data_IF_185325964664
#
_entry.id   IF_185325964664
#
_cell.length_a   1.000
_cell.length_b   1.000
_cell.length_c   1.000
_cell.angle_alpha   90.00
_cell.angle_beta   90.00
_cell.angle_gamma   90.00
#
_symmetry.space_group_name_H-M   'P 1'
#
loop_
_entity.id
_entity.type
_entity.pdbx_description
1 polymer ?
#
# COMPACT_ATOMS: atom_id res chain seq x y z
N UNK A 1 42.98 39.69 -21.87
CA UNK A 1 43.01 38.33 -21.63
C UNK A 1 41.97 37.61 -20.57
N UNK A 2 42.11 36.27 -21.41
CA UNK A 2 40.83 35.80 -20.07
C UNK A 2 41.09 34.97 -18.77
N UNK A 3 40.46 35.33 -18.23
CA UNK A 3 41.39 35.13 -16.46
C UNK A 3 40.67 33.28 -16.69
N UNK A 4 41.95 32.31 -16.20
CA UNK A 4 41.89 31.08 -15.86
C UNK A 4 42.52 31.01 -15.01
N UNK A 5 41.72 30.30 -14.00
CA UNK A 5 41.77 30.32 -12.02
C UNK A 5 41.91 28.28 -12.18
N UNK A 6 42.91 28.07 -11.43
CA UNK A 6 42.88 26.60 -11.09
C UNK A 6 42.41 26.61 -9.73
N UNK A 7 41.83 25.71 -9.14
CA UNK A 7 40.62 25.60 -7.65
C UNK A 7 41.87 24.70 -7.23
N UNK A 8 42.06 25.84 -6.07
CA UNK A 8 42.31 25.28 -4.75
C UNK A 8 42.28 23.92 -3.74
N UNK A 9 41.07 23.77 -4.01
CA UNK A 9 40.54 22.25 -3.68
C UNK A 9 40.37 20.94 -4.73
N UNK A 10 39.80 21.59 -5.57
CA UNK A 10 39.88 19.75 -6.51
C UNK A 10 41.09 19.86 -7.49
N UNK A 11 41.82 21.09 -7.84
CA UNK A 11 42.76 21.10 -9.01
C UNK A 11 41.96 21.41 -10.19
N UNK A 12 40.76 21.46 -10.59
CA UNK A 12 39.85 21.87 -11.56
C UNK A 12 40.62 23.02 -12.19
N UNK A 13 40.62 23.41 -13.29
CA UNK A 13 40.34 24.83 -13.95
C UNK A 13 39.18 24.89 -14.46
N UNK A 14 39.00 26.68 -13.96
CA UNK A 14 37.97 27.19 -14.75
C UNK A 14 38.41 28.66 -15.22
N UNK A 15 37.55 29.08 -16.23
CA UNK A 15 37.87 30.17 -17.01
C UNK A 15 37.09 31.28 -16.79
N UNK A 16 37.15 32.50 -17.62
CA UNK A 16 35.87 33.83 -17.14
C UNK A 16 34.90 33.50 -18.05
N UNK A 17 34.96 32.52 -19.39
CA UNK A 17 34.08 32.35 -20.08
C UNK A 17 33.04 31.15 -19.76
N UNK A 18 33.89 30.30 -18.60
CA UNK A 18 32.89 28.92 -18.02
C UNK A 18 31.35 29.21 -17.32
N UNK A 19 30.20 28.72 -17.31
CA UNK A 19 29.06 28.86 -16.70
C UNK A 19 29.00 29.25 -15.34
N UNK A 20 29.64 28.79 -14.48
CA UNK A 20 30.23 28.10 -13.28
C UNK A 20 31.19 28.97 -13.01
N UNK A 21 31.81 30.43 -13.56
CA UNK A 21 32.85 31.29 -13.16
C UNK A 21 32.09 32.62 -12.22
N UNK A 22 32.72 32.47 -11.34
CA UNK A 22 33.93 32.12 -10.85
C UNK A 22 33.80 31.40 -9.74
N UNK A 23 32.93 30.24 -10.02
CA UNK A 23 32.60 28.85 -9.23
C UNK A 23 32.99 27.66 -9.15
N UNK A 24 33.94 27.40 -8.63
CA UNK A 24 34.26 25.45 -9.59
C UNK A 24 32.87 24.80 -9.76
N UNK A 25 33.17 24.71 -11.03
CA UNK A 25 32.09 23.79 -11.41
C UNK A 25 32.44 22.23 -10.72
N UNK A 26 33.02 21.99 -9.92
CA UNK A 26 33.06 20.49 -9.67
C UNK A 26 32.75 20.02 -7.97
N UNK A 27 33.49 21.34 -7.15
CA UNK A 27 34.10 21.59 -6.12
C UNK A 27 32.46 22.75 -5.31
N UNK A 28 32.30 23.42 -6.33
CA UNK A 28 31.21 25.21 -6.02
C UNK A 28 32.16 25.51 -5.00
N UNK A 29 33.11 25.66 -4.92
CA UNK A 29 34.61 26.55 -4.18
C UNK A 29 34.42 27.94 -4.40
N UNK A 30 33.83 28.57 -4.55
CA UNK A 30 34.48 30.19 -4.98
C UNK A 30 36.04 30.60 -5.07
N UNK A 31 36.72 31.04 -6.39
CA UNK A 31 37.92 31.19 -6.66
C UNK A 31 38.20 32.25 -6.57
N UNK A 32 37.39 33.32 -5.89
CA UNK A 32 37.78 34.65 -5.87
C UNK A 32 37.53 35.19 -4.02
N UNK A 33 37.81 34.23 -3.49
CA UNK A 33 38.22 34.17 -2.21
C UNK A 33 39.57 34.92 -1.71
N UNK A 34 39.66 36.03 -1.03
CA UNK A 34 40.82 36.40 -0.35
C UNK A 34 41.90 35.75 -0.27
N UNK A 35 41.66 34.25 0.60
CA UNK A 35 42.72 33.36 1.20
C UNK A 35 43.55 33.17 -0.49
N UNK A 36 42.84 33.33 -0.91
CA UNK A 36 43.90 32.91 -2.49
C UNK A 36 44.23 33.89 -3.46
N UNK A 37 44.41 35.00 -2.78
CA UNK A 37 44.63 35.94 -3.32
C UNK A 37 46.49 36.09 -2.83
N UNK A 38 47.45 36.40 -3.18
CA UNK A 38 48.62 36.83 -3.35
C UNK A 38 48.97 37.23 -2.13
N UNK A 39 48.64 38.65 -2.17
CA UNK A 39 48.72 39.60 -1.60
C UNK A 39 47.36 39.56 -0.30
N UNK A 40 47.10 38.57 0.11
CA UNK A 40 46.50 38.44 1.02
C UNK A 40 47.16 38.45 2.80
N UNK A 41 46.99 39.41 3.75
CA UNK A 41 47.65 39.78 5.07
C UNK A 41 47.66 38.99 6.23
N UNK A 42 46.33 37.98 6.10
CA UNK A 42 45.99 37.53 6.53
C UNK A 42 44.15 37.62 7.32
N UNK A 43 43.38 36.90 8.04
CA UNK A 43 41.92 37.12 8.78
C UNK A 43 41.95 38.45 9.46
N UNK A 44 41.38 39.17 9.08
CA UNK A 44 41.43 40.46 10.10
C UNK A 44 42.19 41.60 10.03
N UNK A 45 43.30 41.07 8.77
CA UNK A 45 44.07 42.55 8.88
C UNK A 45 43.97 43.57 7.28
N UNK A 46 44.24 44.55 7.77
CA UNK A 46 44.01 45.64 6.37
C UNK A 46 44.86 44.99 5.27
N UNK A 47 44.21 45.23 4.32
CA UNK A 47 44.84 44.50 2.83
C UNK A 47 44.90 45.98 2.24
N UNK A 48 46.24 46.56 1.98
CA UNK A 48 46.50 47.66 1.84
C UNK A 48 46.64 47.51 -0.29
N UNK A 49 46.09 46.61 -0.83
CA UNK A 49 46.29 46.49 -2.04
C UNK A 49 45.30 46.12 -2.81
N UNK A 50 44.12 46.56 -2.20
CA UNK A 50 42.70 47.27 -2.26
C UNK A 50 42.60 48.76 -2.02
N UNK A 51 41.92 48.83 -2.88
CA UNK A 51 40.91 50.34 -2.85
C UNK A 51 40.47 50.44 -1.18
N UNK A 52 40.39 51.72 -0.58
CA UNK A 52 39.97 51.73 0.69
C UNK A 52 40.49 50.95 2.45
N UNK A 53 41.81 49.97 2.02
CA UNK A 53 42.67 49.81 2.32
C UNK A 53 41.24 48.61 3.61
N UNK A 54 40.77 47.96 3.12
CA UNK A 54 39.35 47.10 4.27
C UNK A 54 40.24 46.38 4.97
N UNK A 55 39.66 45.85 6.18
CA UNK A 55 39.76 44.68 6.86
C UNK A 55 39.67 43.36 5.82
N UNK A 56 40.06 42.67 5.98
CA UNK A 56 39.19 41.33 4.98
C UNK A 56 39.32 39.91 6.06
N UNK A 57 38.62 39.35 5.46
CA UNK A 57 38.47 37.66 6.04
C UNK A 57 38.59 36.55 4.91
N UNK A 58 39.36 35.82 4.94
CA UNK A 58 40.04 34.78 4.31
C UNK A 58 38.82 34.62 3.21
N UNK A 59 37.57 34.23 3.57
CA UNK A 59 36.25 33.89 3.19
C UNK A 59 35.62 34.88 2.46
N UNK A 60 36.36 35.98 2.23
CA UNK A 60 34.98 37.57 1.43
C UNK A 60 35.59 36.82 -0.22
N UNK A 61 34.72 37.80 -0.65
CA UNK A 61 34.86 37.56 -2.18
C UNK A 61 35.01 38.83 -2.71
N UNK A 62 36.35 39.18 -3.18
CA UNK A 62 36.75 39.80 -3.99
C UNK A 62 37.21 39.92 -5.21
N UNK A 63 37.56 40.59 -6.20
CA UNK A 63 38.39 40.39 -7.32
C UNK A 63 40.15 40.94 -7.36
N UNK A 64 40.62 39.57 -7.34
CA UNK A 64 42.19 39.75 -7.25
C UNK A 64 43.19 39.63 -8.34
N UNK A 65 43.39 40.99 -8.59
CA UNK A 65 44.16 40.33 -9.99
C UNK A 65 45.07 39.53 -10.13
N UNK A 66 45.80 39.77 -8.92
CA UNK A 66 46.56 38.23 -8.51
C UNK A 66 46.71 37.62 -7.86
N UNK A 67 45.92 36.70 -8.29
CA UNK A 67 45.63 35.28 -7.90
C UNK A 67 47.05 34.45 -7.90
N UNK A 68 47.11 33.49 -6.34
CA UNK A 68 48.08 32.35 -6.87
C UNK A 68 47.53 31.51 -6.39
N UNK A 69 47.18 30.49 -6.98
CA UNK A 69 46.94 29.01 -5.75
C UNK A 69 48.29 28.66 -5.09
N UNK A 70 48.03 29.08 -3.57
CA UNK A 70 49.05 28.80 -2.76
C UNK A 70 48.85 27.18 -2.07
N UNK A 71 47.39 26.89 -2.05
CA UNK A 71 47.40 25.25 -1.78
C UNK A 71 47.66 24.10 -2.79
N UNK A 72 48.71 23.45 -1.71
CA UNK A 72 49.17 22.56 -2.70
C UNK A 72 47.92 21.17 -3.12
N UNK A 73 48.30 21.19 -4.29
CA UNK A 73 47.28 19.81 -4.54
C UNK A 73 46.78 18.61 -3.82
N UNK A 74 45.73 18.86 -3.24
CA UNK A 74 45.44 17.38 -2.69
C UNK A 74 45.11 16.88 -3.82
N UNK A 75 46.45 15.79 -4.39
CA UNK A 75 46.27 15.03 -5.55
C UNK A 75 46.07 13.72 -5.05
N UNK A 76 44.83 13.43 -4.65
CA UNK A 76 44.75 12.14 -3.52
C UNK A 76 42.87 12.08 -2.98
N UNK A 77 42.10 12.50 -4.54
CA UNK A 77 40.78 12.31 -3.98
C UNK A 77 40.51 11.70 -5.36
N UNK A 78 40.86 11.22 -6.38
CA UNK A 78 40.27 10.43 -7.40
C UNK A 78 40.78 8.75 -7.72
N UNK A 79 40.75 8.35 -6.67
CA UNK A 79 40.52 6.68 -6.54
C UNK A 79 38.98 6.73 -6.01
N UNK A 80 38.03 6.05 -6.42
CA UNK A 80 36.89 5.79 -5.71
C UNK A 80 37.44 4.26 -4.92
N UNK A 81 37.19 4.58 -3.22
CA UNK A 81 37.97 3.35 -2.81
C UNK A 81 37.18 1.97 -3.33
N UNK A 82 38.08 1.05 -3.18
CA UNK A 82 37.57 -0.40 -3.68
C UNK A 82 36.13 -0.87 -2.71
N UNK A 83 36.22 0.02 -1.68
CA UNK A 83 34.54 -0.63 -0.63
C UNK A 83 34.23 0.29 -1.82
N UNK A 84 33.74 1.34 -1.84
CA UNK A 84 32.47 1.87 -2.53
C UNK A 84 32.33 0.99 -3.84
N UNK A 85 33.06 1.27 -4.80
CA UNK A 85 32.79 0.11 -5.91
C UNK A 85 32.05 -1.49 -5.26
N UNK A 86 32.31 -1.87 -4.32
CA UNK A 86 31.90 -3.41 -3.90
C UNK A 86 30.38 -3.08 -3.58
N UNK A 87 30.73 -1.93 -2.67
CA UNK A 87 29.02 -1.38 -2.08
C UNK A 87 28.13 -1.37 -3.52
N UNK A 88 28.50 -0.69 -4.44
CA UNK A 88 27.26 -0.55 -5.11
C UNK A 88 27.38 -1.65 -6.10
N UNK A 89 27.94 -2.57 -6.60
CA UNK A 89 27.63 -4.09 -6.94
C UNK A 89 26.26 -4.77 -6.10
N UNK A 90 26.81 -4.87 -4.71
CA UNK A 90 26.16 -5.69 -3.54
C UNK A 90 24.18 -4.66 -3.45
N UNK A 91 24.85 -3.62 -4.06
CA UNK A 91 23.37 -2.35 -3.11
C UNK A 91 22.65 -2.88 -4.95
N UNK A 92 22.98 -3.03 -6.32
CA UNK A 92 22.62 -3.59 -7.59
C UNK A 92 22.18 -4.78 -7.49
N UNK A 93 22.93 -5.73 -6.96
CA UNK A 93 22.21 -7.23 -6.84
C UNK A 93 21.23 -7.52 -6.17
N UNK A 94 20.75 -6.90 -4.89
CA UNK A 94 20.01 -6.42 -3.81
C UNK A 94 18.89 -6.19 -4.75
N UNK A 95 18.50 -4.51 -5.30
CA UNK A 95 17.97 -4.39 -5.92
C UNK A 95 17.53 -5.36 -6.85
N UNK A 96 18.38 -6.06 -7.48
CA UNK A 96 17.66 -7.17 -9.33
C UNK A 96 17.06 -7.77 -8.27
N UNK A 97 17.42 -8.35 -7.22
CA UNK A 97 16.69 -9.76 -6.37
C UNK A 97 15.20 -9.36 -5.87
N UNK A 98 15.09 -8.06 -5.07
CA UNK A 98 14.02 -7.73 -4.88
C UNK A 98 13.20 -7.29 -5.98
N UNK A 99 13.37 -7.02 -7.40
CA UNK A 99 12.78 -6.89 -9.00
C UNK A 99 12.53 -8.12 -9.00
N UNK A 100 13.07 -9.24 -9.27
CA UNK A 100 12.65 -10.51 -9.45
C UNK A 100 11.96 -11.16 -8.70
N UNK A 101 12.15 -11.04 -7.35
CA UNK A 101 10.97 -11.81 -6.62
C UNK A 101 9.65 -10.85 -6.10
N UNK A 102 9.15 -9.77 -6.72
CA UNK A 102 8.64 -8.56 -6.54
C UNK A 102 7.51 -9.13 -7.81
N UNK A 103 8.47 -9.80 -9.18
CA UNK A 103 7.91 -9.73 -10.46
C UNK A 103 7.42 -10.90 -10.43
N UNK A 104 7.46 -12.32 -9.54
CA UNK A 104 7.40 -13.61 -9.35
C UNK A 104 6.28 -13.51 -8.50
N UNK A 105 6.07 -12.54 -7.60
CA UNK A 105 5.43 -12.17 -6.51
C UNK A 105 3.70 -12.39 -7.57
N UNK A 106 2.46 -12.98 -7.15
CA UNK A 106 1.73 -13.03 -7.84
C UNK A 106 0.58 -11.24 -7.65
N UNK A 107 0.73 -10.70 -8.40
CA UNK A 107 0.01 -9.22 -9.15
C UNK A 107 -1.14 -9.72 -8.07
N UNK A 108 -1.72 -8.84 -7.60
CA UNK A 108 -3.17 -8.75 -7.00
C UNK A 108 -4.42 -8.39 -8.00
N UNK A 109 -3.98 -8.09 -9.44
CA UNK A 109 -4.87 -7.88 -10.66
C UNK A 109 -5.04 -9.33 -11.18
N UNK A 110 -5.43 -10.34 -11.34
CA UNK A 110 -6.31 -11.13 -11.11
C UNK A 110 -7.85 -11.28 -10.09
N UNK A 111 -7.80 -10.00 -9.61
CA UNK A 111 -9.14 -9.99 -8.90
C UNK A 111 -10.65 -10.00 -9.82
N UNK A 112 -10.67 -10.69 -10.95
CA UNK A 112 -11.64 -10.99 -11.56
C UNK A 112 -12.08 -12.57 -10.86
N UNK A 113 -11.37 -13.12 -10.67
CA UNK A 113 -12.11 -14.46 -10.00
C UNK A 113 -13.51 -13.57 -8.63
N UNK A 114 -14.11 -13.40 -9.64
CA UNK A 114 -15.77 -12.34 -8.84
C UNK A 114 -16.13 -14.03 -8.24
N UNK A 115 -16.11 -15.01 -7.46
CA UNK A 115 -16.47 -15.59 -6.39
C UNK A 115 -17.12 -14.34 -5.11
N UNK A 116 -18.59 -14.47 -5.00
CA UNK A 116 -19.06 -13.64 -4.03
C UNK A 116 -20.27 -14.70 -3.56
N UNK A 117 -20.50 -14.45 -1.86
CA UNK A 117 -21.59 -14.76 -1.31
C UNK A 117 -21.78 -13.35 -0.26
N UNK A 118 -22.91 -13.08 -0.63
CA UNK A 118 -23.83 -12.17 0.16
C UNK A 118 -24.64 -12.33 0.36
N UNK A 119 -25.44 -11.52 1.85
CA UNK A 119 -26.61 -12.38 2.54
C UNK A 119 -27.37 -10.48 2.36
N UNK A 120 -28.84 -10.60 2.26
CA UNK A 120 -29.46 -9.39 1.60
C UNK A 120 -30.26 -9.84 3.18
N UNK A 121 -30.46 -8.47 3.79
CA UNK A 121 -31.27 -8.86 5.00
C UNK A 121 -31.86 -7.28 5.71
N UNK A 122 -33.21 -6.87 5.90
CA UNK A 122 -33.44 -5.85 6.67
C UNK A 122 -32.05 -5.56 8.54
N UNK A 123 -31.81 -4.33 8.32
CA UNK A 123 -30.60 -4.30 9.60
C UNK A 123 -31.91 -4.11 10.72
N UNK A 124 -32.84 -4.08 10.79
CA UNK A 124 -34.16 -3.57 12.08
C UNK A 124 -35.14 -4.69 11.68
N UNK A 125 -35.34 -5.37 12.35
CA UNK A 125 -36.68 -6.26 12.90
C UNK A 125 -37.64 -6.27 13.56
N UNK A 126 -38.81 -6.41 13.56
CA UNK A 126 -39.48 -6.59 14.57
C UNK A 126 -40.19 -8.13 15.40
N UNK A 127 -39.80 -8.04 16.40
CA UNK A 127 -39.93 -9.26 16.99
C UNK A 127 -41.33 -10.33 16.75
N UNK A 128 -40.79 -11.16 16.40
CA UNK A 128 -42.00 -12.06 16.29
C UNK A 128 -42.70 -11.56 14.62
N UNK A 129 -42.42 -10.74 14.48
CA UNK A 129 -43.01 -10.44 12.49
C UNK A 129 -41.70 -10.98 11.57
N UNK A 130 -42.33 -11.86 10.68
CA UNK A 130 -41.42 -12.13 9.15
C UNK A 130 -41.09 -11.46 8.43
N UNK A 131 -39.48 -11.83 8.37
CA UNK A 131 -38.60 -11.08 7.41
C UNK A 131 -37.78 -12.08 6.38
N UNK A 132 -37.47 -11.68 5.37
CA UNK A 132 -36.65 -12.55 3.97
C UNK A 132 -35.02 -11.97 4.39
N UNK A 133 -34.64 -12.77 4.30
CA UNK A 133 -33.18 -12.67 4.27
C UNK A 133 -32.65 -13.77 3.04
N UNK A 134 -31.96 -13.16 2.10
CA UNK A 134 -31.68 -13.62 0.70
C UNK A 134 -30.17 -13.57 0.89
N UNK A 135 -29.77 -15.30 1.14
CA UNK A 135 -27.96 -15.29 0.50
C UNK A 135 -27.92 -15.70 -0.98
N UNK A 136 -27.05 -15.07 -1.44
CA UNK A 136 -26.89 -14.96 -3.29
C UNK A 136 -25.08 -15.68 -3.25
N UNK A 137 -24.81 -16.61 -3.78
CA UNK A 137 -24.10 -17.31 -4.21
C UNK A 137 -23.93 -17.28 -5.47
N UNK A 138 -22.56 -16.45 -6.33
CA UNK A 138 -21.90 -15.75 -6.87
C UNK A 138 -20.94 -17.01 -7.78
N UNK A 139 -20.75 -17.84 -8.98
CA UNK A 139 -19.53 -18.27 -8.82
C UNK A 139 -18.94 -17.81 -10.25
N UNK A 140 -17.29 -17.89 -10.57
CA UNK A 140 -16.82 -18.18 -11.56
C UNK A 140 -17.57 -19.27 -12.82
N UNK A 141 -17.20 -18.68 -13.80
CA UNK A 141 -17.92 -19.40 -15.23
C UNK A 141 -17.24 -20.42 -15.29
N UNK A 142 -16.08 -21.38 -15.32
CA UNK A 142 -15.29 -22.27 -15.13
C UNK A 142 -15.38 -22.85 -14.09
N UNK A 143 -15.98 -22.83 -12.90
CA UNK A 143 -15.83 -23.41 -11.59
C UNK A 143 -16.87 -23.76 -10.37
N UNK A 144 -17.57 -24.52 -11.03
CA UNK A 144 -18.81 -24.30 -10.40
C UNK A 144 -19.15 -25.75 -8.99
N UNK A 145 -19.31 -25.66 -8.09
CA UNK A 145 -19.53 -26.23 -6.92
C UNK A 145 -20.64 -27.60 -7.21
N UNK A 146 -20.52 -28.80 -6.61
CA UNK A 146 -21.60 -30.24 -7.20
C UNK A 146 -22.16 -29.68 -5.96
N UNK A 147 -22.42 -29.28 -4.86
CA UNK A 147 -22.67 -29.42 -3.78
C UNK A 147 -22.61 -28.62 -2.91
N UNK A 148 -23.83 -27.59 -2.41
CA UNK A 148 -23.47 -26.42 -1.57
C UNK A 148 -24.42 -26.57 -0.55
N UNK A 149 -23.49 -26.82 0.88
CA UNK A 149 -23.88 -26.86 1.85
C UNK A 149 -24.29 -25.65 3.30
N UNK A 150 -25.35 -25.41 3.30
CA UNK A 150 -25.01 -24.54 4.65
C UNK A 150 -25.03 -24.97 6.01
N UNK A 151 -24.92 -24.50 6.81
CA UNK A 151 -24.86 -24.70 8.13
C UNK A 151 -24.97 -23.27 8.92
N UNK A 152 -26.30 -23.64 9.65
CA UNK A 152 -27.06 -22.19 10.74
C UNK A 152 -26.42 -22.67 12.22
N UNK A 153 -25.39 -22.32 12.54
CA UNK A 153 -25.10 -22.46 13.93
C UNK A 153 -26.66 -22.30 14.97
N UNK A 154 -26.45 -22.99 16.15
CA UNK A 154 -27.70 -22.97 16.97
C UNK A 154 -27.39 -21.66 17.85
N UNK A 155 -26.46 -20.71 17.92
CA UNK A 155 -26.84 -19.55 18.66
C UNK A 155 -27.56 -18.34 17.13
N UNK A 156 -27.86 -18.34 16.03
CA UNK A 156 -28.85 -17.97 15.38
C UNK A 156 -30.16 -18.99 15.60
N UNK A 157 -30.23 -19.98 15.28
CA UNK A 157 -31.47 -20.66 15.52
C UNK A 157 -32.02 -20.54 17.13
N UNK A 158 -31.35 -19.76 18.48
CA UNK A 158 -31.96 -19.41 19.49
C UNK A 158 -32.33 -18.27 19.37
N UNK A 159 -31.48 -17.84 18.46
CA UNK A 159 -32.54 -16.10 18.52
C UNK A 159 -33.25 -16.12 16.92
N UNK A 160 -33.76 -16.29 15.89
CA UNK A 160 -34.20 -16.85 14.61
C UNK A 160 -35.16 -17.92 14.78
N UNK A 161 -36.03 -18.31 14.38
CA UNK A 161 -37.09 -19.29 14.00
C UNK A 161 -36.72 -19.27 12.46
N UNK A 162 -36.57 -19.92 11.95
CA UNK A 162 -36.60 -20.29 10.26
C UNK A 162 -37.90 -20.94 10.37
N UNK A 163 -38.80 -20.32 9.51
CA UNK A 163 -40.29 -20.70 8.82
C UNK A 163 -40.06 -21.21 7.92
N UNK A 164 -39.40 -20.58 7.02
CA UNK A 164 -39.36 -21.15 5.03
C UNK A 164 -37.87 -20.74 4.16
N UNK A 165 -37.39 -22.00 3.61
CA UNK A 165 -36.38 -22.26 2.95
C UNK A 165 -36.76 -22.01 1.16
N UNK A 166 -36.34 -21.46 0.63
CA UNK A 166 -36.39 -21.39 -0.83
C UNK A 166 -35.65 -20.97 -1.67
N UNK A 167 -34.98 -21.65 -2.64
CA UNK A 167 -35.23 -23.05 -2.86
C UNK A 167 -34.92 -24.46 -2.10
N UNK A 168 -36.34 -24.96 -1.78
CA UNK A 168 -36.35 -26.26 -0.77
C UNK A 168 -35.08 -27.74 -1.07
N UNK A 169 -34.29 -27.55 0.46
CA UNK A 169 -33.09 -28.46 0.53
C UNK A 169 -33.26 -29.80 -0.07
N UNK A 170 -32.05 -30.57 -0.62
CA UNK A 170 -32.61 -31.42 -1.46
C UNK A 170 -32.50 -32.32 -0.22
N UNK A 171 -31.48 -32.21 0.98
CA UNK A 171 -31.67 -32.74 2.35
C UNK A 171 -31.27 -31.86 3.23
N UNK A 172 -31.75 -32.26 4.70
CA UNK A 172 -31.42 -31.34 5.45
C UNK A 172 -31.32 -31.97 7.05
N UNK A 173 -30.20 -31.86 7.88
CA UNK A 173 -30.12 -31.97 8.94
C UNK A 173 -30.40 -31.57 10.47
N UNK A 174 -31.06 -31.63 11.07
CA UNK A 174 -31.36 -31.20 12.54
C UNK A 174 -30.64 -31.21 13.85
N UNK A 175 -29.81 -31.20 14.71
CA UNK A 175 -29.50 -31.73 15.66
C UNK A 175 -28.90 -30.20 16.72
N UNK A 176 -28.48 -30.82 17.43
CA UNK A 176 -27.98 -29.58 18.71
C UNK A 176 -27.02 -28.67 18.58
N UNK A 177 -26.12 -29.15 17.50
CA UNK A 177 -25.49 -27.97 16.94
C UNK A 177 -25.74 -27.24 15.92
N UNK A 178 -26.49 -27.55 15.61
CA UNK A 178 -27.90 -26.53 14.80
C UNK A 178 -28.22 -26.92 13.04
N UNK A 179 -28.53 -26.59 12.19
CA UNK A 179 -29.19 -27.05 11.35
C UNK A 179 -28.37 -27.13 10.15
N UNK A 180 -28.02 -27.89 9.50
CA UNK A 180 -27.39 -28.34 8.04
C UNK A 180 -28.95 -28.36 6.80
N UNK A 181 -28.66 -27.41 6.10
CA UNK A 181 -28.95 -28.01 4.61
C UNK A 181 -28.14 -28.11 3.46
N UNK A 182 -28.47 -28.64 2.40
CA UNK A 182 -27.09 -29.10 1.18
C UNK A 182 -28.51 -29.31 -0.16
N UNK A 183 -27.70 -28.51 -1.00
CA UNK A 183 -28.19 -28.29 -2.59
C UNK A 183 -27.26 -29.18 -3.16
N UNK A 184 -28.01 -29.95 -4.30
CA UNK A 184 -27.03 -30.06 -5.42
C UNK A 184 -27.33 -28.84 -6.67
N UNK A 185 -25.79 -28.94 -7.35
CA UNK A 185 -26.00 -27.87 -8.31
C UNK A 185 -25.33 -28.57 -9.41
N UNK A 186 -25.94 -29.92 -9.96
CA UNK A 186 -25.31 -31.11 -10.77
C UNK A 186 -26.13 -30.20 -12.47
N UNK A 187 -26.84 -29.17 -11.98
CA UNK A 187 -27.30 -28.60 -13.30
C UNK A 187 -26.39 -27.77 -14.50
N UNK A 188 -24.93 -27.34 -14.06
CA UNK A 188 -23.71 -26.63 -14.53
C UNK A 188 -24.44 -25.34 -14.45
N UNK A 189 -25.51 -24.62 -14.20
CA UNK A 189 -25.49 -23.35 -14.35
C UNK A 189 -24.68 -22.37 -13.66
N UNK A 190 -24.56 -21.62 -14.69
CA UNK A 190 -23.88 -20.09 -14.28
C UNK A 190 -24.21 -18.82 -13.79
N UNK A 191 -25.77 -19.70 -13.49
CA UNK A 191 -26.82 -18.48 -13.09
C UNK A 191 -26.04 -18.05 -11.38
N UNK A 192 -26.21 -17.44 -10.83
CA UNK A 192 -26.56 -17.03 -9.50
C UNK A 192 -27.05 -17.79 -8.62
N UNK A 193 -26.87 -18.65 -7.42
CA UNK A 193 -27.41 -19.35 -6.94
C UNK A 193 -28.27 -18.36 -5.62
N UNK A 194 -29.79 -18.38 -5.48
CA UNK A 194 -30.11 -17.47 -4.48
C UNK A 194 -31.03 -18.42 -3.22
N UNK A 195 -30.36 -18.40 -2.45
CA UNK A 195 -31.36 -19.34 -1.21
C UNK A 195 -32.14 -18.05 -0.36
N UNK A 196 -33.35 -17.95 0.13
CA UNK A 196 -34.41 -17.11 0.52
C UNK A 196 -34.88 -17.67 1.90
N UNK A 197 -33.91 -17.21 2.92
CA UNK A 197 -34.55 -17.46 4.19
C UNK A 197 -35.99 -16.73 5.15
N UNK A 198 -36.82 -17.62 5.11
CA UNK A 198 -37.76 -16.29 5.75
C UNK A 198 -38.13 -17.02 7.28
N UNK A 199 -37.03 -15.37 7.77
CA UNK A 199 -37.11 -16.17 9.16
C UNK A 199 -38.02 -15.47 10.26
N UNK A 200 -37.87 -15.66 11.77
CA UNK A 200 -38.90 -14.69 12.68
C UNK A 200 -38.32 -14.60 13.37
N UNK A 201 -37.86 -13.16 14.19
CA UNK A 201 -36.83 -12.84 15.68
C UNK A 201 -38.13 -13.41 16.43
N UNK A 202 -36.82 -13.48 17.40
CA UNK A 202 -37.31 -14.50 18.88
C UNK A 202 -36.91 -13.80 19.69
N UNK A 203 -35.72 -12.90 20.21
CA UNK A 203 -35.16 -12.13 20.96
C UNK A 203 -35.11 -11.19 20.49
N UNK A 204 -35.20 -9.90 21.33
CA UNK A 204 -35.19 -8.47 21.35
C UNK A 204 -33.32 -8.71 21.30
N UNK A 205 -33.13 -7.34 20.81
CA UNK A 205 -31.55 -6.58 21.05
C UNK A 205 -30.50 -6.93 19.59
N UNK A 206 -29.64 -6.94 19.81
CA UNK A 206 -28.86 -6.84 18.60
C UNK A 206 -28.06 -8.13 18.44
N UNK A 207 -28.68 -9.10 17.26
CA UNK A 207 -28.51 -10.17 16.76
C UNK A 207 -27.22 -10.38 15.86
N UNK A 208 -26.38 -11.77 15.68
CA UNK A 208 -25.66 -11.90 14.48
C UNK A 208 -26.63 -13.06 13.50
N UNK A 209 -26.99 -12.93 12.34
CA UNK A 209 -27.51 -14.33 11.49
C UNK A 209 -25.86 -14.03 11.11
N UNK A 210 -25.44 -15.61 10.86
CA UNK A 210 -24.19 -16.32 10.62
C UNK A 210 -24.89 -17.16 9.78
N UNK A 211 -24.23 -17.89 8.19
CA UNK A 211 -24.53 -18.27 7.49
C UNK A 211 -22.70 -19.27 7.74
N UNK A 212 -22.79 -20.51 7.40
CA UNK A 212 -21.84 -21.11 7.14
C UNK A 212 -21.70 -21.72 5.94
N UNK A 213 -21.28 -21.80 4.81
CA UNK A 213 -21.31 -22.16 3.08
C UNK A 213 -20.46 -22.71 3.10
N UNK A 214 -20.51 -23.91 2.84
CA UNK A 214 -19.60 -24.85 2.14
C UNK A 214 -19.76 -25.65 0.90
N UNK A 215 -18.78 -24.93 -0.15
CA UNK A 215 -18.71 -25.62 -1.15
C UNK A 215 -17.70 -26.93 -1.92
N UNK A 216 -18.41 -28.31 -2.60
CA UNK A 216 -17.69 -28.84 -2.63
C UNK A 216 -17.47 -29.11 -4.40
N UNK A 217 -16.85 -29.19 -4.76
CA UNK A 217 -16.09 -29.32 -6.41
C UNK A 217 -15.72 -31.08 -6.17
N UNK A 218 -16.70 -31.37 -7.72
CA UNK A 218 -16.03 -32.92 -8.02
C UNK A 218 -15.14 -33.46 -8.58
N UNK A 219 -14.28 -32.29 -9.16
CA UNK A 219 -13.08 -32.30 -9.75
C UNK A 219 -12.08 -32.28 -8.51
N UNK A 220 -11.62 -31.73 -7.69
CA UNK A 220 -10.88 -31.22 -6.57
C UNK A 220 -11.03 -31.64 -5.37
N UNK A 221 -11.94 -32.21 -4.82
CA UNK A 221 -11.88 -32.63 -3.80
C UNK A 221 -11.97 -31.88 -2.13
N UNK A 222 -12.02 -30.36 -2.99
CA UNK A 222 -11.64 -29.22 -1.96
C UNK A 222 -13.04 -28.72 -2.09
N UNK A 223 -13.31 -28.37 -0.29
CA UNK A 223 -14.23 -27.79 0.08
C UNK A 223 -13.84 -26.83 0.40
N UNK A 224 -14.32 -25.85 -0.11
CA UNK A 224 -14.42 -24.10 -0.13
C UNK A 224 -15.29 -23.93 1.05
N UNK A 225 -14.87 -22.90 2.13
CA UNK A 225 -15.53 -22.47 3.31
C UNK A 225 -15.86 -21.66 3.10
N UNK A 226 -16.92 -20.59 3.45
CA UNK A 226 -16.96 -19.15 4.24
C UNK A 226 -18.11 -19.31 5.00
N UNK A 227 -17.54 -18.06 6.10
CA UNK A 227 -18.96 -17.58 7.07
C UNK A 227 -19.64 -16.40 6.80
N UNK A 228 -20.86 -15.60 6.31
CA UNK A 228 -21.55 -14.90 6.33
C UNK A 228 -21.86 -14.36 7.19
N UNK A 229 -22.15 -13.48 7.35
CA UNK A 229 -22.47 -12.42 8.79
C UNK A 229 -22.96 -10.96 8.56
N UNK A 230 -23.90 -11.08 9.35
CA UNK A 230 -25.20 -10.04 9.39
C UNK A 230 -25.46 -9.49 10.63
N UNK A 231 -25.56 -8.52 11.08
CA UNK A 231 -26.45 -8.00 11.98
C UNK A 231 -27.53 -7.02 11.89
N UNK A 232 -28.77 -7.79 13.13
CA UNK A 232 -29.99 -7.41 12.86
C UNK A 232 -30.15 -7.10 13.97
N UNK A 233 -30.68 -5.59 14.33
CA UNK A 233 -31.34 -4.96 15.28
C UNK A 233 -32.80 -5.46 15.98
N UNK A 234 -33.58 -5.95 16.23
CA UNK A 234 -34.63 -7.04 16.94
C UNK A 234 -35.25 -6.24 18.04
N UNK A 235 -35.94 -4.91 17.69
CA UNK A 235 -37.11 -4.71 18.53
C UNK A 235 -38.37 -4.35 18.84
N UNK A 236 -39.09 -4.40 19.61
CA UNK A 236 -40.34 -4.86 20.50
C UNK A 236 -41.82 -4.35 19.76
N UNK A 237 -41.65 -3.27 18.68
CA UNK A 237 -42.62 -1.98 18.43
C UNK A 237 -41.97 -1.38 17.00
N UNK A 238 -42.07 -1.45 15.91
CA UNK A 238 -41.28 -0.66 15.14
C UNK A 238 -41.39 0.64 15.32
N UNK A 239 -39.99 1.86 15.05
CA UNK A 239 -40.10 2.94 15.33
C UNK A 239 -41.27 3.51 14.90
N UNK A 240 -41.81 4.63 15.72
CA UNK A 240 -42.91 5.32 15.41
C UNK A 240 -42.50 6.18 13.80
N UNK A 241 -43.04 6.40 13.18
CA UNK A 241 -42.33 6.68 11.60
C UNK A 241 -43.50 8.03 11.81
N UNK A 242 -42.26 9.16 12.20
CA UNK A 242 -42.32 10.44 12.38
C UNK A 242 -42.85 10.46 10.91
N UNK A 243 -44.18 10.87 10.58
CA UNK A 243 -44.66 11.71 9.71
C UNK A 243 -44.32 12.70 9.69
N UNK A 244 -43.37 13.22 7.93
CA UNK A 244 -43.08 14.41 7.60
C UNK A 244 -44.06 14.83 6.43
#
# INVERSE_FOLDING_TARGET
>A
MMLVLRCPRCGTVTYEGHFTFPVCHKCHENLLKCRYCRHYPGDGRRCHKVADNPYIHGDDVRACPSYRSTLQNPATVWGMSRISAVACILISAILGIIVAVVSILPTPSQLRDMHFITINCPREAVRGKRLVAVLRISHNVHEQPTTIRISIPRKVLDAFAIVQVTPIPDWEVKNERGWVCGYSRADGSTKPFAIKFTIEPLRNGVHQLRLEVTEEYARKGIARWEAVNWRINVVDKPPAQKRH
#
